data_IF_414100618864
#
_entry.id   IF_414100618864
#
_cell.length_a   1.000
_cell.length_b   1.000
_cell.length_c   1.000
_cell.angle_alpha   90.00
_cell.angle_beta   90.00
_cell.angle_gamma   90.00
#
_symmetry.space_group_name_H-M   'P 1'
#
loop_
_entity.id
_entity.type
_entity.pdbx_description
1 polymer ?
#
# COMPACT_ATOMS: atom_id res chain seq x y z
N UNK A 1 -7.57 -4.49 -1.27
CA UNK A 1 -8.31 -5.32 -0.28
C UNK A 1 -7.76 -5.35 0.69
N UNK A 2 -9.10 -5.79 1.57
CA UNK A 2 -8.66 -5.97 3.18
C UNK A 2 -8.05 -6.91 3.68
N UNK A 3 -8.02 -8.26 2.80
CA UNK A 3 -7.42 -9.31 3.02
C UNK A 3 -6.23 -9.78 1.77
N UNK A 4 -6.06 -8.76 1.43
CA UNK A 4 -5.16 -8.73 0.22
C UNK A 4 -3.83 -9.05 0.77
N UNK A 5 -2.74 -9.87 -0.03
CA UNK A 5 -1.35 -9.79 0.04
C UNK A 5 -1.57 -8.78 -0.86
N UNK A 6 -0.34 -7.51 -0.41
CA UNK A 6 -0.07 -6.17 -1.15
C UNK A 6 1.01 -7.00 -2.50
N UNK A 7 1.54 -7.42 -2.55
CA UNK A 7 2.43 -7.93 -3.76
C UNK A 7 1.30 -8.65 -4.67
N UNK A 8 0.26 -9.46 -4.44
CA UNK A 8 -0.45 -9.88 -5.30
C UNK A 8 -1.34 -8.88 -6.03
N UNK A 9 -1.81 -8.07 -4.95
CA UNK A 9 -2.80 -6.32 -5.17
C UNK A 9 -2.07 -6.00 -6.35
N UNK A 10 -0.54 -5.67 -5.96
CA UNK A 10 0.13 -5.10 -7.33
C UNK A 10 0.46 -5.35 -8.73
N UNK A 11 0.64 -6.97 -8.57
CA UNK A 11 0.75 -7.87 -9.63
C UNK A 11 -0.20 -7.67 -10.51
N UNK A 12 -1.74 -7.82 -9.64
CA UNK A 12 -2.79 -7.82 -10.37
C UNK A 12 -3.08 -6.49 -11.20
N UNK A 13 -2.63 -5.28 -10.75
CA UNK A 13 -2.67 -4.05 -11.44
C UNK A 13 -1.79 -3.77 -12.36
N UNK A 14 -0.98 -4.65 -12.42
CA UNK A 14 0.44 -4.41 -13.34
C UNK A 14 -0.13 -5.19 -14.80
N UNK A 15 -1.16 -6.73 -14.33
CA UNK A 15 -1.55 -7.09 -15.59
C UNK A 15 -2.83 -6.64 -16.08
N UNK A 16 -3.78 -5.29 -15.26
CA UNK A 16 -4.74 -4.91 -15.95
C UNK A 16 -4.12 -3.79 -16.58
N UNK A 17 -3.20 -3.19 -16.76
CA UNK A 17 -2.51 -2.20 -17.08
C UNK A 17 -1.69 -2.57 -18.79
N UNK A 18 -1.70 -3.86 -18.92
CA UNK A 18 -0.64 -4.76 -19.80
C UNK A 18 -2.25 -4.88 -20.85
N UNK A 19 -3.32 -4.95 -20.49
CA UNK A 19 -4.37 -5.43 -21.07
C UNK A 19 -5.03 -4.81 -22.01
N UNK A 20 -5.52 -3.32 -21.53
CA UNK A 20 -6.47 -2.74 -22.45
C UNK A 20 -6.23 -1.17 -22.34
N UNK A 21 -5.07 -0.90 -23.07
CA UNK A 21 -5.09 0.91 -23.27
C UNK A 21 -6.95 1.34 -23.42
N UNK A 22 -6.83 2.36 -23.24
CA UNK A 22 -8.27 2.83 -23.60
C UNK A 22 -9.52 2.67 -22.73
N UNK A 23 -9.09 1.96 -21.83
CA UNK A 23 -10.67 1.91 -20.99
C UNK A 23 -11.15 3.57 -20.56
N UNK A 24 -12.81 3.51 -20.79
CA UNK A 24 -13.37 4.68 -19.84
C UNK A 24 -13.36 3.92 -18.50
N UNK A 25 -12.99 4.71 -17.47
CA UNK A 25 -13.15 4.11 -16.14
C UNK A 25 -14.57 5.27 -15.65
N UNK A 26 -15.70 4.30 -14.81
CA UNK A 26 -17.37 4.75 -14.60
C UNK A 26 -16.61 5.52 -13.18
N UNK A 27 -17.48 7.08 -14.12
CA UNK A 27 -17.22 8.36 -12.61
C UNK A 27 -15.86 9.15 -12.82
N UNK A 28 -15.71 9.01 -13.79
CA UNK A 28 -14.69 10.09 -14.17
C UNK A 28 -14.91 11.13 -15.79
N UNK A 29 -16.63 10.76 -15.59
CA UNK A 29 -17.07 11.98 -16.64
C UNK A 29 -16.47 11.42 -18.28
N UNK A 30 -17.09 12.56 -19.23
CA UNK A 30 -16.90 11.65 -20.65
C UNK A 30 -15.17 12.24 -21.08
N UNK A 31 -14.71 12.17 -20.21
CA UNK A 31 -13.22 11.83 -20.38
C UNK A 31 -12.73 10.53 -21.02
N UNK A 32 -12.09 10.94 -21.76
CA UNK A 32 -10.67 9.29 -21.85
C UNK A 32 -9.82 9.30 -20.90
N UNK A 33 -9.81 8.59 -20.26
CA UNK A 33 -8.60 8.20 -19.21
C UNK A 33 -7.33 7.48 -19.74
N UNK A 34 -6.16 7.77 -19.88
CA UNK A 34 -5.59 6.93 -20.61
C UNK A 34 -5.19 5.89 -19.13
N UNK A 35 -5.97 4.60 -19.14
CA UNK A 35 -6.00 3.60 -18.24
C UNK A 35 -4.38 2.86 -17.52
N UNK A 36 -3.49 2.89 -18.65
CA UNK A 36 -2.49 2.82 -18.03
C UNK A 36 -1.75 3.47 -17.58
N UNK A 37 -1.73 4.99 -17.59
CA UNK A 37 -0.88 6.26 -16.90
C UNK A 37 -1.47 5.90 -15.42
N UNK A 38 -2.47 5.96 -15.25
CA UNK A 38 -3.51 5.85 -14.09
C UNK A 38 -3.13 4.96 -13.28
N UNK A 39 -3.18 3.76 -14.19
CA UNK A 39 -2.56 2.05 -13.61
C UNK A 39 -0.88 2.13 -12.65
N UNK A 40 -0.15 3.17 -13.74
CA UNK A 40 1.02 3.37 -13.37
C UNK A 40 1.33 3.98 -12.27
N UNK A 41 0.68 5.36 -11.77
CA UNK A 41 0.11 6.20 -10.43
C UNK A 41 -0.32 5.24 -9.61
N UNK A 42 -1.08 4.25 -9.82
CA UNK A 42 -1.63 3.53 -8.36
C UNK A 42 -0.80 2.65 -7.92
N UNK A 43 0.04 1.92 -8.78
CA UNK A 43 1.25 1.19 -8.79
C UNK A 43 2.17 1.99 -8.23
N UNK A 44 2.69 2.64 -8.23
CA UNK A 44 3.64 4.04 -7.92
C UNK A 44 3.91 3.74 -6.28
N UNK A 45 2.82 4.48 -6.28
CA UNK A 45 1.52 5.06 -5.10
C UNK A 45 1.49 3.74 -3.78
N UNK A 46 1.28 2.96 -4.27
CA UNK A 46 1.23 1.51 -3.63
C UNK A 46 2.71 1.13 -3.25
N UNK A 47 3.73 0.71 -3.88
CA UNK A 47 5.27 0.43 -3.90
C UNK A 47 5.52 1.60 -3.24
N UNK A 48 5.09 2.71 -3.48
CA UNK A 48 6.12 3.69 -2.64
C UNK A 48 5.38 3.40 -1.20
N UNK A 49 4.16 3.26 -0.57
CA UNK A 49 3.97 3.01 0.55
C UNK A 49 4.29 1.72 1.09
N UNK A 50 4.32 0.76 0.40
CA UNK A 50 4.87 -0.38 0.93
C UNK A 50 6.08 -0.05 1.75
N UNK A 51 6.98 0.41 1.18
CA UNK A 51 8.35 1.21 1.36
C UNK A 51 8.52 1.77 2.32
N UNK A 52 7.76 2.81 2.60
CA UNK A 52 7.85 3.54 4.03
C UNK A 52 7.01 2.75 4.91
N UNK A 53 6.59 1.78 5.18
CA UNK A 53 5.56 1.01 5.74
C UNK A 53 6.70 0.03 6.66
N UNK A 54 7.81 -0.25 5.83
CA UNK A 54 8.92 -0.91 6.12
C UNK A 54 10.20 -0.02 7.09
N UNK A 55 9.72 1.24 6.31
CA UNK A 55 11.04 2.00 6.76
C UNK A 55 10.29 2.72 8.03
N UNK A 56 8.96 2.60 8.34
CA UNK A 56 8.35 3.35 9.74
C UNK A 56 9.00 2.28 10.73
N UNK A 57 8.92 0.93 10.46
CA UNK A 57 8.99 -0.31 11.73
C UNK A 57 10.91 -0.16 11.71
N UNK A 58 11.84 0.17 10.53
CA UNK A 58 12.91 0.35 11.01
C UNK A 58 13.52 1.45 11.97
N UNK A 59 12.63 2.46 11.64
CA UNK A 59 12.93 3.64 12.43
C UNK A 59 12.48 3.67 13.94
N UNK A 60 11.53 2.81 14.19
CA UNK A 60 11.14 2.42 15.50
C UNK A 60 10.04 2.22 15.96
N UNK A 61 8.73 2.63 14.97
CA UNK A 61 7.69 2.48 14.63
C UNK A 61 7.15 1.02 15.55
N UNK A 62 6.40 0.96 16.23
CA UNK A 62 5.98 -0.54 16.23
C UNK A 62 4.22 -0.23 16.42
N UNK A 63 3.60 0.52 16.44
CA UNK A 63 2.14 0.27 16.50
C UNK A 63 1.32 0.76 15.53
N UNK A 64 0.24 -0.20 14.61
CA UNK A 64 -0.24 0.68 13.85
C UNK A 64 -0.49 1.62 13.37
N UNK A 65 -0.78 2.69 14.40
CA UNK A 65 -0.96 4.10 14.00
C UNK A 65 0.14 5.33 13.85
N UNK A 66 1.18 4.71 14.81
CA UNK A 66 2.36 5.24 14.36
C UNK A 66 2.79 5.25 12.88
N UNK A 67 3.00 3.33 12.44
CA UNK A 67 3.33 3.47 11.42
C UNK A 67 2.49 3.67 10.29
N UNK A 68 1.28 4.29 10.28
CA UNK A 68 0.49 4.79 9.22
C UNK A 68 0.63 6.02 9.08
N UNK A 69 0.82 6.94 10.76
CA UNK A 69 0.85 8.73 10.77
C UNK A 69 2.08 8.22 9.75
N UNK A 70 3.50 8.01 9.69
CA UNK A 70 4.35 7.86 9.10
C UNK A 70 4.47 7.95 7.46
N UNK A 71 3.80 6.55 7.19
CA UNK A 71 3.77 6.16 5.83
C UNK A 71 2.50 7.09 4.89
N UNK A 72 1.75 7.49 5.69
CA UNK A 72 0.27 8.64 4.91
C UNK A 72 1.14 10.29 5.56
N UNK A 73 2.33 10.62 5.86
CA UNK A 73 2.53 12.08 6.07
C UNK A 73 2.68 13.30 5.17
N UNK A 74 2.06 12.73 3.68
CA UNK A 74 2.56 13.22 2.69
C UNK A 74 0.84 13.33 2.22
N UNK A 75 0.31 13.29 2.79
CA UNK A 75 -1.49 12.94 2.89
C UNK A 75 -1.82 13.61 4.61
N UNK A 76 -2.43 14.85 4.32
CA UNK A 76 -2.65 15.10 5.99
C UNK A 76 -4.27 14.95 6.00
N UNK A 77 -4.84 14.80 4.70
CA UNK A 77 -6.13 14.78 4.82
C UNK A 77 -6.70 13.00 4.98
N UNK A 78 -5.73 12.42 4.76
CA UNK A 78 -6.18 10.87 4.16
C UNK A 78 -6.91 10.59 5.67
N UNK A 79 -7.87 10.04 5.26
CA UNK A 79 -8.62 9.25 6.45
C UNK A 79 -8.41 8.31 7.30
N UNK A 80 -8.05 8.71 9.16
CA UNK A 80 -7.12 7.33 9.50
C UNK A 80 -7.26 5.80 9.47
N UNK A 81 -8.79 5.84 9.62
CA UNK A 81 -9.31 4.34 9.76
C UNK A 81 -8.63 3.89 8.03
N UNK A 82 -9.08 4.27 7.25
CA UNK A 82 -8.91 4.01 5.53
C UNK A 82 -7.25 3.90 5.82
N UNK A 83 -6.28 4.81 6.13
CA UNK A 83 -4.95 4.95 6.46
C UNK A 83 -4.27 3.70 6.74
N UNK A 84 -4.93 3.32 7.87
CA UNK A 84 -5.08 1.79 8.79
C UNK A 84 -4.97 0.74 8.21
N UNK A 85 -5.90 0.72 7.32
CA UNK A 85 -6.50 -0.26 6.71
C UNK A 85 -5.60 -0.93 5.84
N UNK A 86 -4.70 0.02 5.14
CA UNK A 86 -3.80 -0.34 3.68
C UNK A 86 -2.56 -0.57 4.65
N UNK A 87 -2.65 0.38 5.85
CA UNK A 87 -1.25 0.08 6.27
C UNK A 87 -1.19 -1.03 7.22
N UNK A 88 -2.46 -1.80 7.52
CA UNK A 88 -2.86 -3.49 7.96
C UNK A 88 -1.82 -3.86 6.56
N UNK A 89 -2.57 -3.90 5.69
CA UNK A 89 -2.45 -4.88 3.94
C UNK A 89 -0.97 -4.59 3.81
N UNK A 90 0.12 -3.54 3.82
CA UNK A 90 1.03 -3.68 3.84
C UNK A 90 2.17 -4.50 4.97
N UNK A 91 1.92 -4.52 6.27
CA UNK A 91 2.54 -5.30 7.20
C UNK A 91 2.09 -6.62 6.68
N UNK A 92 1.12 -7.39 6.49
CA UNK A 92 0.80 -8.19 6.64
C UNK A 92 1.66 -8.98 5.07
N UNK A 93 1.87 -8.09 4.32
CA UNK A 93 2.81 -8.98 3.04
C UNK A 93 4.17 -8.56 3.63
N UNK A 94 4.73 -7.69 4.29
CA UNK A 94 6.17 -7.92 5.08
C UNK A 94 6.30 -8.78 6.12
N UNK A 95 5.28 -9.34 6.74
CA UNK A 95 5.09 -10.02 7.84
C UNK A 95 5.55 -11.64 7.17
N UNK A 96 4.44 -11.48 6.02
CA UNK A 96 4.65 -13.00 5.64
C UNK A 96 6.25 -12.85 4.16
N UNK A 97 6.72 -12.08 4.08
CA UNK A 97 7.92 -12.12 3.31
C UNK A 97 9.22 -12.38 4.82
N UNK A 98 8.60 -11.97 5.84
CA UNK A 98 9.65 -12.31 6.83
C UNK A 98 10.53 -11.53 7.17
N UNK A 99 10.38 -10.11 7.03
CA UNK A 99 10.64 -9.38 6.95
C UNK A 99 10.24 -8.33 8.31
N UNK A 100 8.88 -8.34 8.87
CA UNK A 100 8.26 -7.89 9.97
C UNK A 100 8.03 -9.51 10.92
N UNK A 101 8.31 -9.22 12.05
CA UNK A 101 7.64 -9.81 12.89
C UNK A 101 6.67 -9.36 13.71
N UNK A 102 5.95 -9.78 14.80
CA UNK A 102 5.44 -9.26 15.78
C UNK A 102 5.44 -10.04 17.10
N UNK A 103 5.75 -8.91 17.95
CA UNK A 103 6.08 -9.40 19.17
C UNK A 103 5.49 -8.71 20.38
N UNK A 104 4.60 -9.12 21.38
CA UNK A 104 3.63 -8.42 22.07
C UNK A 104 3.11 -7.02 21.50
N UNK A 105 2.10 -7.34 20.48
CA UNK A 105 1.30 -6.67 19.78
C UNK A 105 2.11 -5.62 19.03
N UNK A 106 3.32 -5.60 19.23
CA UNK A 106 4.33 -4.89 18.35
C UNK A 106 4.61 -5.18 17.21
N UNK A 107 5.03 -4.32 16.14
CA UNK A 107 5.68 -4.65 14.69
C UNK A 107 6.67 -4.41 15.03
N UNK A 108 8.09 -5.00 14.58
CA UNK A 108 9.31 -5.25 14.44
C UNK A 108 10.23 -5.66 13.51
N UNK A 109 11.47 -5.36 13.41
CA UNK A 109 12.11 -6.21 11.92
C UNK A 109 12.23 -7.29 12.44
N UNK A 110 12.28 -8.40 11.71
CA UNK A 110 12.95 -9.54 11.73
C UNK A 110 14.56 -9.15 11.68
N UNK A 111 15.53 -9.53 12.93
CA UNK A 111 17.14 -9.76 12.18
C UNK A 111 17.56 -11.09 12.15
N UNK A 112 16.65 -11.99 12.36
CA UNK A 112 17.43 -13.05 11.85
C UNK A 112 17.60 -13.57 10.59
#
# INVERSE_FOLDING_TARGET
>A
SEDGDMDEYIRGLERIKEMEPGILFPGHGPFIINPRKLLDRYISHRKKRHQLVIQAVEEGKNKLSEISKFTYSDTPNAHPILSEDQTKSHLKSWIKSGRIIIIDDEYKINKT
#
